data_IF_001227953057
#
_entry.id   IF_001227953057
#
_cell.length_a   1.000
_cell.length_b   1.000
_cell.length_c   1.000
_cell.angle_alpha   90.00
_cell.angle_beta   90.00
_cell.angle_gamma   90.00
#
_symmetry.space_group_name_H-M   'P 1'
#
loop_
_entity.id
_entity.type
_entity.pdbx_description
1 polymer ?
#
# COMPACT_ATOMS: atom_id res chain seq x y z
N UNK A 1 -11.92 3.96 -24.05
CA UNK A 1 -12.19 3.73 -22.38
C UNK A 1 -10.97 3.49 -21.88
N UNK A 2 -11.05 4.70 -20.48
CA UNK A 2 -10.20 4.85 -19.99
C UNK A 2 -9.18 3.52 -19.39
N UNK A 3 -8.16 3.38 -20.06
CA UNK A 3 -7.02 2.13 -19.49
C UNK A 3 -5.83 2.69 -18.66
N UNK A 4 -6.14 2.25 -17.43
CA UNK A 4 -5.19 2.62 -16.34
C UNK A 4 -3.86 1.76 -16.49
N UNK A 5 -2.96 1.61 -16.94
CA UNK A 5 -1.75 0.90 -16.90
C UNK A 5 -1.04 0.77 -15.38
N UNK A 6 -0.62 2.15 -15.20
CA UNK A 6 0.32 2.25 -14.17
C UNK A 6 -0.74 2.63 -13.01
N UNK A 7 -0.65 2.50 -11.61
CA UNK A 7 -1.03 3.48 -10.58
C UNK A 7 0.03 3.24 -9.56
N UNK A 8 0.07 4.63 -9.19
CA UNK A 8 1.06 5.12 -8.01
C UNK A 8 0.31 5.74 -6.91
N UNK A 9 0.28 5.40 -5.79
CA UNK A 9 -0.14 5.96 -4.65
C UNK A 9 0.43 5.86 -3.24
N UNK A 10 0.09 6.30 -1.99
CA UNK A 10 0.75 6.18 -0.58
C UNK A 10 -0.04 5.75 0.10
N UNK A 11 0.40 5.20 1.18
CA UNK A 11 -0.38 4.37 2.18
C UNK A 11 0.64 5.24 3.38
N UNK A 12 -0.20 5.50 4.90
CA UNK A 12 0.34 5.80 5.93
C UNK A 12 -0.27 5.03 6.39
N UNK A 13 0.93 4.53 7.61
CA UNK A 13 0.86 3.35 8.47
C UNK A 13 -0.01 3.84 9.53
N UNK A 14 0.22 5.01 10.32
CA UNK A 14 -0.58 6.00 10.95
C UNK A 14 -2.25 5.88 10.91
N UNK A 15 -2.50 5.66 9.76
CA UNK A 15 -3.54 5.86 9.29
C UNK A 15 -4.53 4.70 9.74
N UNK A 16 -3.95 3.90 10.42
CA UNK A 16 -4.37 2.66 10.83
C UNK A 16 -4.57 2.44 12.35
N UNK A 17 -4.41 4.04 12.94
CA UNK A 17 -4.15 3.81 14.49
C UNK A 17 -6.05 4.38 15.15
N UNK A 18 -6.96 3.60 13.73
CA UNK A 18 -8.33 3.79 14.28
C UNK A 18 -8.72 2.55 15.29
N UNK A 19 -9.36 2.86 16.23
CA UNK A 19 -9.53 1.49 16.92
C UNK A 19 -10.19 0.22 16.49
N UNK A 20 -10.68 0.40 15.48
CA UNK A 20 -11.39 -0.56 14.53
C UNK A 20 -10.62 -1.26 13.58
N UNK A 21 -9.11 -1.40 13.60
CA UNK A 21 -8.55 -2.84 13.82
C UNK A 21 -8.41 -3.81 12.56
N UNK A 22 -8.52 -2.74 11.33
CA UNK A 22 -8.06 -3.56 9.92
C UNK A 22 -8.16 -2.29 9.08
N UNK A 23 -6.89 -1.97 8.87
CA UNK A 23 -6.74 -1.20 7.55
C UNK A 23 -7.00 -1.75 6.60
N UNK A 24 -8.61 -1.01 5.88
CA UNK A 24 -9.17 -2.09 4.60
C UNK A 24 -8.44 -2.36 3.42
N UNK A 25 -7.47 -3.01 3.91
CA UNK A 25 -7.21 -4.12 2.82
C UNK A 25 -7.66 -4.36 1.78
N UNK A 26 -9.13 -4.98 2.02
CA UNK A 26 -9.65 -5.38 0.82
C UNK A 26 -10.22 -3.98 -0.08
N UNK A 27 -10.04 -2.89 0.39
CA UNK A 27 -10.52 -1.52 -0.57
C UNK A 27 -9.11 -1.42 -1.33
N UNK A 28 -7.76 -1.87 -1.13
CA UNK A 28 -6.94 -1.81 -2.10
C UNK A 28 -6.83 -3.13 -3.07
N UNK A 29 -7.62 -3.61 -3.48
CA UNK A 29 -8.46 -4.48 -4.21
C UNK A 29 -8.25 -3.56 -5.29
N UNK A 30 -7.41 -4.16 -6.01
CA UNK A 30 -6.97 -3.49 -7.64
C UNK A 30 -7.64 -4.26 -8.57
N UNK A 31 -8.50 -5.41 -8.64
CA UNK A 31 -8.93 -6.78 -9.49
C UNK A 31 -9.81 -5.93 -10.93
N UNK A 32 -10.59 -4.84 -10.11
CA UNK A 32 -11.31 -3.77 -10.76
C UNK A 32 -10.85 -2.88 -11.94
N UNK A 33 -9.07 -3.39 -11.99
CA UNK A 33 -8.77 -2.36 -13.50
C UNK A 33 -7.91 -3.45 -14.04
N UNK A 34 -8.63 -3.91 -15.01
CA UNK A 34 -8.15 -4.89 -16.06
C UNK A 34 -7.36 -4.72 -17.14
N UNK A 35 -6.72 -3.33 -17.29
CA UNK A 35 -5.50 -3.14 -18.13
C UNK A 35 -4.40 -2.92 -17.09
N UNK A 36 -4.29 -2.71 -15.46
CA UNK A 36 -2.85 -2.51 -15.00
C UNK A 36 -2.41 -3.86 -14.88
N UNK A 37 -1.21 -3.36 -15.34
CA UNK A 37 0.37 -3.53 -15.55
C UNK A 37 1.40 -3.50 -14.52
N UNK A 38 0.97 -2.05 -13.59
CA UNK A 38 2.38 -1.83 -12.41
C UNK A 38 1.68 -0.51 -11.18
N UNK A 39 1.96 -1.13 -10.26
CA UNK A 39 1.59 -0.77 -9.05
C UNK A 39 2.89 0.29 -8.37
N UNK A 40 2.79 1.32 -7.91
CA UNK A 40 3.97 1.58 -7.10
C UNK A 40 3.28 2.34 -5.95
N UNK A 41 3.87 1.86 -4.55
CA UNK A 41 3.19 2.24 -3.01
C UNK A 41 4.25 3.17 -2.29
N UNK A 42 4.27 4.15 -2.22
CA UNK A 42 4.98 4.81 -1.34
C UNK A 42 4.21 4.38 0.17
N UNK A 43 5.00 3.75 0.89
CA UNK A 43 4.60 3.26 2.64
C UNK A 43 5.27 4.24 3.44
N UNK A 44 4.47 5.20 3.92
CA UNK A 44 5.17 6.13 5.06
C UNK A 44 4.84 5.36 6.29
N UNK A 45 5.80 5.49 7.20
CA UNK A 45 5.85 5.28 9.01
C UNK A 45 6.48 5.86 9.56
N UNK A 46 6.50 6.29 10.80
CA UNK A 46 7.19 6.91 11.34
C UNK A 46 8.70 6.14 12.51
N UNK A 47 8.94 6.67 13.26
CA UNK A 47 10.07 5.58 13.68
C UNK A 47 9.35 4.74 14.89
N UNK A 48 8.09 5.80 15.64
CA UNK A 48 7.45 4.96 16.54
C UNK A 48 6.34 3.97 16.31
N UNK A 49 6.40 3.96 14.68
CA UNK A 49 5.50 2.88 14.66
C UNK A 49 6.20 1.31 14.54
N UNK A 50 5.03 0.51 15.00
CA UNK A 50 5.58 -0.90 15.03
C UNK A 50 6.21 -1.39 13.39
N UNK A 51 6.96 -2.16 13.34
CA UNK A 51 7.65 -2.71 12.47
C UNK A 51 6.84 -3.87 11.85
N UNK A 52 5.84 -4.65 12.56
CA UNK A 52 5.26 -5.65 12.30
C UNK A 52 3.80 -4.85 11.66
N UNK A 53 3.50 -3.80 11.85
CA UNK A 53 2.38 -3.25 11.10
C UNK A 53 2.71 -3.23 9.81
N UNK A 54 3.74 -2.11 9.86
CA UNK A 54 4.75 -1.88 8.34
C UNK A 54 4.94 -3.24 7.80
N UNK A 55 4.78 -4.26 8.32
CA UNK A 55 5.38 -5.49 7.62
C UNK A 55 3.79 -6.15 7.26
N UNK A 56 2.49 -6.20 7.94
CA UNK A 56 1.51 -6.61 7.59
C UNK A 56 1.01 -6.28 6.86
N UNK A 57 0.90 -4.56 6.32
CA UNK A 57 0.43 -3.70 5.08
C UNK A 57 1.03 -3.90 4.09
N UNK A 58 2.80 -4.49 3.89
CA UNK A 58 3.12 -4.77 2.88
C UNK A 58 2.75 -6.39 1.91
N UNK A 59 2.53 -6.97 3.08
CA UNK A 59 2.29 -8.40 3.18
C UNK A 59 0.69 -8.65 2.37
N UNK A 60 -0.04 -7.07 2.57
CA UNK A 60 -1.41 -7.11 2.28
C UNK A 60 -1.04 -6.92 0.77
N UNK A 61 -0.30 -5.55 0.38
CA UNK A 61 0.23 -4.97 -0.70
C UNK A 61 0.43 -5.98 -1.45
N UNK A 62 1.47 -7.49 -1.36
CA UNK A 62 1.82 -7.94 -2.06
C UNK A 62 0.55 -8.91 -2.60
N UNK A 63 -0.06 -9.15 -1.62
CA UNK A 63 -1.26 -10.41 -1.62
C UNK A 63 -2.59 -9.70 -2.95
N UNK A 64 -2.57 -8.18 -2.47
CA UNK A 64 -3.08 -7.85 -3.44
C UNK A 64 -2.91 -7.69 -4.93
N UNK A 65 -1.82 -7.68 -5.05
CA UNK A 65 -1.26 -7.88 -6.55
C UNK A 65 -0.81 -9.22 -7.01
N UNK A 66 -0.74 -9.96 -6.25
CA UNK A 66 -0.30 -11.30 -6.64
C UNK A 66 -1.98 -12.43 -6.99
N UNK A 67 -3.38 -11.62 -6.25
CA UNK A 67 -5.01 -11.63 -6.31
C UNK A 67 -4.75 -10.78 -7.39
N UNK A 68 -4.13 -10.60 -8.53
CA UNK A 68 -5.03 -9.24 -9.70
C UNK A 68 -4.07 -10.36 -11.04
N UNK A 69 -5.33 -10.72 -11.57
CA UNK A 69 -5.58 -11.37 -12.97
C UNK A 69 -4.51 -11.25 -14.08
N UNK A 70 -4.20 -9.56 -13.76
CA UNK A 70 -2.78 -9.64 -14.78
C UNK A 70 -1.76 -9.29 -13.70
N UNK A 71 -0.60 -10.70 -13.61
CA UNK A 71 0.22 -10.12 -12.53
C UNK A 71 1.23 -8.82 -12.32
N UNK A 72 0.84 -8.48 -11.68
CA UNK A 72 0.95 -6.89 -11.36
C UNK A 72 2.95 -6.59 -11.30
N UNK A 73 3.17 -5.58 -11.73
CA UNK A 73 4.67 -5.29 -11.09
C UNK A 73 4.50 -4.65 -10.12
N UNK A 74 5.02 -4.75 -8.91
CA UNK A 74 4.73 -4.17 -7.32
C UNK A 74 6.04 -3.62 -6.90
N UNK A 75 6.17 -1.62 -6.95
CA UNK A 75 7.46 -1.25 -6.41
C UNK A 75 6.79 -1.15 -5.13
N UNK A 76 7.86 -0.92 -4.02
CA UNK A 76 6.98 -0.16 -2.31
C UNK A 76 8.34 0.56 -2.23
N UNK A 77 8.06 1.66 -2.01
CA UNK A 77 8.72 2.73 -1.31
C UNK A 77 8.70 2.90 0.07
N UNK A 78 9.96 2.49 1.00
CA UNK A 78 9.74 2.79 2.21
C UNK A 78 9.94 4.19 2.77
N UNK A 79 9.23 4.67 3.23
CA UNK A 79 9.33 6.27 3.75
C UNK A 79 9.21 6.64 4.77
N UNK A 80 10.74 6.72 5.86
CA UNK A 80 10.05 7.32 6.71
C UNK A 80 10.20 8.79 7.43
N UNK A 81 8.77 9.10 7.45
CA UNK A 81 8.54 9.76 8.62
C UNK A 81 9.77 10.21 9.96
N UNK A 82 10.56 11.14 9.46
CA UNK A 82 10.93 11.43 10.73
C UNK A 82 10.64 12.99 11.06
N UNK A 83 9.92 13.41 12.46
CA UNK A 83 9.84 13.96 12.69
C UNK A 83 10.83 15.36 13.14
N UNK A 84 11.69 15.82 12.25
CA UNK A 84 12.78 16.29 12.02
C UNK A 84 12.57 17.99 12.56
N UNK A 85 12.20 18.27 13.95
CA UNK A 85 12.39 19.66 15.26
C UNK A 85 10.86 20.72 14.50
N UNK A 86 10.05 20.45 15.58
CA UNK A 86 9.75 21.88 16.12
C UNK A 86 9.93 21.79 17.77
#
# INVERSE_FOLDING_TARGET
MPHVQRLDFSVRVWDSDSEEGEFGLDELRMGHLPSLEEVNVCLWYREEDDVAVVQRVEDALRQAVEDHPNRLALGIDRMIMCWSLY
#
